data_IF_557658292409
#
_entry.id   IF_557658292409
#
_cell.length_a   1.000
_cell.length_b   1.000
_cell.length_c   1.000
_cell.angle_alpha   90.00
_cell.angle_beta   90.00
_cell.angle_gamma   90.00
#
_symmetry.space_group_name_H-M   'P 1'
#
loop_
_entity.id
_entity.type
_entity.pdbx_description
1 polymer ?
#
# COMPACT_ATOMS: atom_id res chain seq x y z
N UNK A 1 16.62 8.99 21.95
CA UNK A 1 16.25 9.05 20.37
C UNK A 1 14.53 8.55 20.53
N UNK A 2 13.52 9.42 19.89
CA UNK A 2 12.43 8.88 19.92
C UNK A 2 12.18 8.16 18.19
N UNK A 3 11.32 7.37 18.69
CA UNK A 3 10.76 6.11 17.57
C UNK A 3 9.76 6.22 17.19
N UNK A 4 8.91 7.15 16.29
CA UNK A 4 7.84 7.03 15.60
C UNK A 4 7.09 6.10 14.78
N UNK A 5 6.05 5.27 14.98
CA UNK A 5 5.65 4.42 14.48
C UNK A 5 3.65 4.61 14.43
N UNK A 6 3.86 4.86 13.10
CA UNK A 6 1.99 4.79 12.52
C UNK A 6 1.74 3.58 11.43
N UNK A 7 0.29 2.96 11.88
CA UNK A 7 -0.64 1.53 10.80
C UNK A 7 -1.23 2.63 10.37
N UNK A 8 -1.50 2.55 9.05
CA UNK A 8 -2.07 2.87 8.28
C UNK A 8 -2.81 1.87 7.48
N UNK A 9 -4.26 1.12 7.88
CA UNK A 9 -4.63 0.07 7.83
C UNK A 9 -5.55 0.16 6.61
N UNK A 10 -5.64 -0.68 5.64
CA UNK A 10 -6.76 -0.04 4.51
C UNK A 10 -8.23 -1.11 4.80
N UNK A 11 -9.42 -0.66 4.56
CA UNK A 11 -10.41 -1.86 4.56
C UNK A 11 -10.44 -2.30 3.29
N UNK A 12 -11.40 -3.09 3.32
CA UNK A 12 -11.20 -3.93 1.91
C UNK A 12 -12.01 -2.97 0.68
N UNK A 13 -12.63 -1.96 1.09
CA UNK A 13 -13.07 -1.09 0.14
C UNK A 13 -12.33 -0.26 -0.10
N UNK A 14 -11.20 0.56 0.73
CA UNK A 14 -9.98 1.37 0.05
C UNK A 14 -8.77 0.41 -0.20
N UNK A 15 -8.95 -0.41 -0.27
CA UNK A 15 -7.82 -1.38 -0.65
C UNK A 15 -8.09 -1.82 -2.53
N UNK A 16 -9.44 -2.03 -2.39
CA UNK A 16 -9.94 -2.39 -4.00
C UNK A 16 -10.03 -1.08 -4.68
N UNK A 17 -10.22 0.40 -4.00
CA UNK A 17 -10.16 1.60 -4.89
C UNK A 17 -8.07 1.88 -5.27
N UNK A 18 -7.33 1.72 -4.07
CA UNK A 18 -6.16 1.65 -4.05
C UNK A 18 -5.25 1.01 -5.15
N UNK A 19 -6.17 -0.40 -5.48
CA UNK A 19 -5.58 -1.61 -6.44
C UNK A 19 -6.25 -0.98 -7.60
N UNK A 20 -7.10 -0.38 -7.83
CA UNK A 20 -7.98 -0.11 -9.77
C UNK A 20 -7.23 0.48 -10.34
N UNK A 21 -5.51 0.99 -10.06
CA UNK A 21 -4.81 1.97 -10.88
C UNK A 21 -3.74 1.00 -11.82
N UNK A 22 -3.60 -0.15 -10.70
CA UNK A 22 -2.58 -1.34 -10.68
C UNK A 22 -3.56 -2.21 -12.23
N UNK A 23 -5.00 -3.05 -12.02
CA UNK A 23 -5.67 -3.41 -12.77
C UNK A 23 -5.86 -2.81 -14.12
N UNK A 24 -5.69 -0.82 -14.16
CA UNK A 24 -6.15 -0.63 -15.24
C UNK A 24 -4.78 -0.51 -16.33
N UNK A 25 -3.77 -0.04 -15.59
CA UNK A 25 -2.35 -0.37 -15.96
C UNK A 25 -2.09 -2.06 -16.62
N UNK A 26 -2.44 -3.27 -16.41
CA UNK A 26 -3.01 -4.40 -16.80
C UNK A 26 -3.75 -4.62 -18.11
N UNK A 27 -4.47 -3.41 -18.51
CA UNK A 27 -5.44 -3.55 -19.50
C UNK A 27 -6.90 -3.91 -18.77
N UNK A 28 -7.28 -3.78 -17.94
CA UNK A 28 -8.66 -4.40 -17.45
C UNK A 28 -9.26 -2.90 -17.17
N UNK A 29 -9.85 -2.45 -17.67
CA UNK A 29 -10.36 -1.10 -17.19
C UNK A 29 -11.99 -1.24 -16.64
N UNK A 30 -11.89 -0.83 -15.82
CA UNK A 30 -13.24 -0.57 -14.94
C UNK A 30 -13.55 -1.67 -13.78
N UNK A 31 -14.29 -1.29 -12.81
CA UNK A 31 -14.61 -2.09 -11.75
C UNK A 31 -14.71 -3.76 -12.01
N UNK A 32 -13.85 -4.74 -11.49
CA UNK A 32 -14.13 -5.99 -11.50
C UNK A 32 -15.69 -6.26 -10.82
N UNK A 33 -16.07 -7.28 -11.27
CA UNK A 33 -17.11 -8.14 -10.70
C UNK A 33 -16.91 -8.42 -9.04
N UNK A 34 -16.76 -7.81 -7.94
CA UNK A 34 -15.91 -8.13 -6.83
C UNK A 34 -17.03 -8.94 -6.13
N UNK A 35 -16.67 -10.25 -5.90
CA UNK A 35 -16.91 -10.91 -4.32
C UNK A 35 -17.07 -10.78 -3.24
N UNK A 36 -15.06 -10.91 -3.02
CA UNK A 36 -14.46 -10.80 -1.83
C UNK A 36 -12.74 -10.16 -2.38
N UNK A 37 -12.37 -9.87 -1.16
CA UNK A 37 -10.85 -9.98 -1.36
C UNK A 37 -10.12 -10.32 -0.38
N UNK A 38 -9.43 -10.94 -0.38
CA UNK A 38 -8.08 -11.46 0.97
C UNK A 38 -6.95 -11.20 0.57
N UNK A 39 -6.71 -10.80 2.25
CA UNK A 39 -5.00 -10.59 2.11
C UNK A 39 -3.98 -11.55 3.11
N UNK A 40 -3.30 -11.72 2.94
CA UNK A 40 -2.62 -13.26 3.20
C UNK A 40 -1.05 -12.73 2.96
N UNK A 41 -0.80 -13.22 3.93
CA UNK A 41 0.98 -13.44 3.32
C UNK A 41 1.34 -14.61 2.43
N UNK A 42 2.44 -14.66 1.63
CA UNK A 42 2.64 -15.78 0.52
C UNK A 42 3.67 -16.77 1.58
N UNK A 43 4.29 -17.74 0.23
CA UNK A 43 5.43 -18.29 0.99
C UNK A 43 6.72 -17.95 1.38
N UNK A 44 6.89 -16.03 1.14
CA UNK A 44 8.14 -15.63 1.33
C UNK A 44 7.87 -15.12 2.42
N UNK A 45 6.88 -14.80 3.02
CA UNK A 45 5.91 -14.08 4.13
C UNK A 45 5.90 -12.35 3.93
N UNK A 46 5.84 -12.40 2.31
CA UNK A 46 5.27 -11.35 1.93
C UNK A 46 3.57 -10.77 1.49
N UNK A 47 3.29 -9.77 1.70
CA UNK A 47 1.83 -9.45 1.57
C UNK A 47 1.36 -9.49 0.21
N UNK A 48 0.53 -10.37 0.19
CA UNK A 48 -0.18 -10.68 -1.25
C UNK A 48 -1.73 -10.61 -1.16
N UNK A 49 -2.36 -9.99 -2.43
CA UNK A 49 -3.82 -10.04 -2.42
C UNK A 49 -4.32 -10.47 -3.27
N UNK A 50 -5.85 -11.06 -3.23
CA UNK A 50 -6.59 -11.67 -4.22
C UNK A 50 -8.20 -11.45 -4.18
N UNK A 51 -8.34 -10.51 -5.60
CA UNK A 51 -9.97 -10.43 -5.27
C UNK A 51 -10.65 -11.64 -6.26
N UNK A 52 -11.55 -11.91 -5.60
CA UNK A 52 -12.60 -12.95 -5.80
C UNK A 52 -13.62 -12.26 -6.80
N UNK A 53 -13.70 -12.90 -7.95
CA UNK A 53 -14.58 -12.53 -9.07
C UNK A 53 -16.02 -13.08 -8.98
N UNK A 54 -17.11 -12.49 -9.21
CA UNK A 54 -18.62 -12.64 -8.36
C UNK A 54 -19.34 -13.70 -10.13
N UNK A 55 -18.33 -13.51 -11.16
CA UNK A 55 -18.94 -13.94 -12.29
C UNK A 55 -18.02 -15.59 -12.65
N UNK A 56 -17.25 -15.88 -11.43
CA UNK A 56 -16.76 -17.52 -11.10
C UNK A 56 -15.29 -17.59 -12.04
N UNK A 57 -14.92 -16.24 -12.46
CA UNK A 57 -13.88 -15.85 -13.43
C UNK A 57 -12.92 -16.52 -12.01
N UNK A 58 -11.31 -16.35 -13.16
CA UNK A 58 -9.95 -17.01 -11.79
C UNK A 58 -9.63 -15.35 -11.25
N UNK A 59 -9.11 -15.58 -10.03
CA UNK A 59 -8.61 -14.72 -9.11
C UNK A 59 -7.66 -13.47 -9.64
N UNK A 60 -7.54 -12.23 -8.99
CA UNK A 60 -7.00 -11.67 -9.91
C UNK A 60 -5.92 -11.42 -8.45
N UNK A 61 -4.96 -11.78 -8.30
CA UNK A 61 -3.67 -11.73 -7.78
C UNK A 61 -2.72 -10.59 -7.79
N UNK A 62 -2.56 -9.84 -6.89
CA UNK A 62 -1.35 -8.94 -6.55
C UNK A 62 -0.41 -9.12 -5.61
N UNK A 63 0.65 -9.24 -6.10
CA UNK A 63 1.82 -9.55 -5.14
C UNK A 63 2.15 -8.12 -4.31
N UNK A 64 3.36 -8.36 -3.46
CA UNK A 64 3.56 -7.52 -2.70
C UNK A 64 4.30 -6.16 -3.06
N UNK A 65 4.54 -6.22 -4.34
CA UNK A 65 5.39 -4.45 -4.90
C UNK A 65 3.92 -3.81 -5.52
N UNK A 66 2.79 -4.90 -6.29
CA UNK A 66 1.46 -4.02 -7.15
C UNK A 66 0.61 -3.44 -5.59
N UNK A 67 0.73 -4.15 -4.50
CA UNK A 67 -0.37 -3.96 -3.40
C UNK A 67 0.97 -2.83 -2.95
N UNK A 68 2.34 -2.70 -2.82
CA UNK A 68 2.82 -1.16 -1.87
C UNK A 68 2.71 -0.20 -3.17
N UNK A 69 2.65 -0.36 -4.03
CA UNK A 69 2.67 0.82 -4.94
C UNK A 69 1.46 1.34 -5.33
N UNK A 70 -0.08 0.76 -5.15
CA UNK A 70 -1.18 1.26 -5.31
C UNK A 70 -1.26 1.45 -3.61
N UNK A 71 -0.78 1.15 -2.87
CA UNK A 71 -1.47 1.91 -1.23
C UNK A 71 -0.62 3.23 -1.04
N UNK A 72 0.26 3.23 -0.98
CA UNK A 72 1.26 4.23 -1.33
C UNK A 72 1.05 5.48 -2.13
N UNK A 73 0.50 4.49 -3.50
CA UNK A 73 -0.32 6.18 -4.38
C UNK A 73 -1.59 6.31 -3.85
N UNK A 74 -2.00 5.40 -3.22
CA UNK A 74 -3.69 5.30 -3.21
C UNK A 74 -3.37 6.86 -1.64
N UNK A 75 -2.90 6.81 -0.85
CA UNK A 75 -2.54 7.78 1.05
C UNK A 75 -1.81 9.00 -0.10
N UNK A 76 -1.03 8.98 -1.55
CA UNK A 76 -0.66 10.87 -1.85
C UNK A 76 -1.93 11.01 -2.60
N UNK A 77 -2.45 10.22 -3.30
CA UNK A 77 -3.84 10.66 -3.76
C UNK A 77 -5.42 11.15 -2.60
N UNK A 78 -5.09 10.53 -1.51
CA UNK A 78 -6.20 10.85 -0.53
C UNK A 78 -5.74 11.66 0.32
N UNK A 79 -4.31 12.14 0.34
CA UNK A 79 -3.73 13.08 0.98
C UNK A 79 -3.55 13.11 2.51
N UNK A 80 -2.92 11.44 2.27
CA UNK A 80 -2.52 11.26 4.01
C UNK A 80 -1.31 11.42 4.07
N UNK A 81 -0.65 11.78 4.79
CA UNK A 81 0.46 12.17 5.18
C UNK A 81 1.41 11.37 5.23
N UNK A 82 2.28 10.91 4.13
CA UNK A 82 3.51 10.21 4.28
C UNK A 82 5.04 11.07 4.48
N UNK A 83 5.53 10.60 6.01
CA UNK A 83 6.95 11.35 5.66
C UNK A 83 7.90 11.21 4.86
N UNK A 84 8.82 11.56 4.26
CA UNK A 84 9.84 11.54 3.52
C UNK A 84 11.12 11.23 4.35
N UNK A 85 11.38 9.92 3.60
CA UNK A 85 13.17 9.15 4.45
C UNK A 85 12.31 8.11 5.19
N UNK A 86 11.31 7.86 5.93
CA UNK A 86 10.42 6.92 6.80
C UNK A 86 10.56 5.69 6.02
N UNK A 87 11.13 4.97 7.19
CA UNK A 87 11.48 3.06 6.19
C UNK A 87 9.20 2.72 6.67
N UNK A 88 9.12 2.45 5.45
CA UNK A 88 7.60 1.77 5.03
C UNK A 88 7.93 0.42 4.89
N UNK A 89 7.04 -0.75 5.49
CA UNK A 89 6.94 -1.86 5.45
C UNK A 89 5.28 -2.36 4.85
N UNK A 90 5.05 -3.03 3.86
CA UNK A 90 3.06 -3.92 4.38
C UNK A 90 3.09 -4.66 5.19
N UNK A 91 2.07 -4.96 6.14
CA UNK A 91 1.92 -5.86 6.95
C UNK A 91 0.01 -6.31 6.47
N UNK A 92 0.12 -7.69 7.20
CA UNK A 92 -1.45 -7.95 7.26
C UNK A 92 -1.73 -7.78 9.28
N UNK A 93 -2.59 -7.05 9.25
CA UNK A 93 -3.42 -6.58 10.38
C UNK A 93 -4.52 -7.20 10.28
N UNK A 94 -5.16 -8.05 10.96
CA UNK A 94 -6.17 -8.99 11.56
C UNK A 94 -6.77 -9.30 9.89
N UNK A 95 -7.53 -9.18 8.81
CA UNK A 95 -8.19 -9.39 7.74
C UNK A 95 -7.38 -8.77 6.85
N UNK A 96 -6.77 -7.08 7.28
CA UNK A 96 -6.79 -5.98 6.35
C UNK A 96 -4.78 -6.10 6.34
N UNK A 97 -4.90 -5.58 4.72
CA UNK A 97 -3.38 -4.71 4.40
C UNK A 97 -3.03 -3.69 5.15
N UNK A 98 -2.13 -3.03 5.70
CA UNK A 98 -1.84 -2.26 6.83
C UNK A 98 -0.48 -2.02 6.04
N UNK A 99 -0.47 -0.46 5.83
CA UNK A 99 1.37 0.29 5.91
C UNK A 99 1.64 0.61 7.06
N UNK A 100 2.72 -0.04 7.53
CA UNK A 100 3.79 0.70 8.62
C UNK A 100 4.53 1.71 8.45
N UNK A 101 4.77 2.63 8.68
CA UNK A 101 5.64 4.06 8.83
C UNK A 101 6.35 3.70 9.85
N UNK A 102 7.35 3.83 9.76
CA UNK A 102 8.49 4.03 10.70
C UNK A 102 9.61 5.36 10.45
N UNK A 103 9.31 6.43 11.62
CA UNK A 103 10.27 7.38 11.99
C UNK A 103 11.27 7.25 12.77
N UNK A 104 12.61 8.00 12.49
CA UNK A 104 13.30 8.20 13.19
C UNK A 104 13.76 9.92 13.51
N UNK A 105 13.24 10.16 14.63
CA UNK A 105 13.34 11.90 14.74
C UNK A 105 15.04 12.20 15.68
N UNK A 106 15.41 12.88 14.68
CA UNK A 106 16.60 13.17 15.69
C UNK A 106 18.01 13.14 14.95
N UNK A 107 17.96 12.50 13.72
CA UNK A 107 18.84 13.19 12.90
C UNK A 107 18.75 14.43 11.71
N UNK A 108 18.94 15.56 12.32
CA UNK A 108 18.67 16.97 11.60
C UNK A 108 19.49 16.27 10.22
N UNK A 109 18.45 16.63 9.20
CA UNK A 109 19.03 16.84 7.91
C UNK A 109 19.64 18.31 7.72
N UNK A 110 21.03 17.88 8.06
CA UNK A 110 21.64 19.51 7.50
C UNK A 110 21.73 19.24 5.84
N UNK A 111 20.86 19.91 5.21
CA UNK A 111 20.24 19.93 4.07
C UNK A 111 20.42 21.95 4.04
N UNK A 112 22.02 21.29 3.85
CA UNK A 112 22.55 22.73 3.64
C UNK A 112 22.09 23.10 1.98
N UNK A 113 21.21 23.96 1.90
CA UNK A 113 20.65 24.79 0.80
C UNK A 113 21.87 25.75 0.84
N UNK A 114 23.05 25.05 -0.07
CA UNK A 114 23.97 25.92 -0.49
C UNK A 114 23.97 26.76 -1.91
N UNK A 115 22.74 27.60 -1.79
CA UNK A 115 22.48 28.27 -3.58
C UNK A 115 23.78 29.19 -2.79
N UNK A 116 24.66 29.10 -3.43
CA UNK A 116 25.28 30.17 -3.61
C UNK A 116 25.72 30.36 -5.58
N UNK A 117 25.31 31.75 -5.55
CA UNK A 117 25.89 32.39 -7.10
C UNK A 117 24.95 31.96 -8.27
#
# INVERSE_FOLDING_TARGET
MILESRSIIFSDEELVLALRPVLEGRGKPGTPPLKDIISELDSEGEVSVQMILSDGSEPILFNSREVGAAVLNHCIDQGVPLPRGSYKELAIRGDHVALIVRLESGQLSSGIDEDEE
#
